data_IF_985577858479
#
_entry.id   IF_985577858479
#
_cell.length_a   1.000
_cell.length_b   1.000
_cell.length_c   1.000
_cell.angle_alpha   90.00
_cell.angle_beta   90.00
_cell.angle_gamma   90.00
#
_symmetry.space_group_name_H-M   'P 1'
#
loop_
_entity.id
_entity.type
_entity.pdbx_description
1 polymer ?
#
# COMPACT_ATOMS: atom_id res chain seq x y z
N UNK A 1 -9.41 70.60 -42.58
CA UNK A 1 -10.21 70.78 -41.62
C UNK A 1 -11.19 69.28 -41.37
N UNK A 2 -11.68 68.44 -42.38
CA UNK A 2 -12.28 67.10 -42.61
C UNK A 2 -12.00 65.85 -41.54
N UNK A 3 -10.89 66.12 -41.92
CA UNK A 3 -9.98 64.67 -41.42
C UNK A 3 -10.28 64.43 -40.01
N UNK A 4 -10.18 64.99 -38.95
CA UNK A 4 -10.47 65.18 -37.88
C UNK A 4 -11.70 64.78 -37.13
N UNK A 5 -12.20 65.17 -38.05
CA UNK A 5 -13.79 65.76 -37.59
C UNK A 5 -14.36 63.35 -37.69
N UNK A 6 -14.02 63.20 -39.51
CA UNK A 6 -14.24 61.86 -39.44
C UNK A 6 -13.23 61.24 -38.69
N UNK A 7 -12.59 61.16 -38.03
CA UNK A 7 -11.57 60.16 -37.54
C UNK A 7 -11.93 60.07 -36.30
N UNK A 8 -12.88 61.16 -35.49
CA UNK A 8 -13.14 61.61 -34.18
C UNK A 8 -14.60 60.72 -34.57
N UNK A 9 -15.16 60.85 -35.31
CA UNK A 9 -16.99 59.96 -35.45
C UNK A 9 -16.52 58.44 -35.90
N UNK A 10 -15.56 58.44 -36.47
CA UNK A 10 -15.34 56.82 -36.58
C UNK A 10 -14.83 56.16 -35.06
N UNK A 11 -14.17 56.86 -34.36
CA UNK A 11 -13.74 55.90 -33.15
C UNK A 11 -14.44 56.31 -32.52
N UNK A 12 -15.75 56.89 -31.97
CA UNK A 12 -16.60 56.87 -31.68
C UNK A 12 -17.80 56.01 -31.62
N UNK A 13 -17.91 55.31 -33.39
CA UNK A 13 -18.78 54.76 -33.63
C UNK A 13 -18.10 53.27 -33.12
N UNK A 14 -17.00 53.19 -33.60
CA UNK A 14 -16.22 51.71 -33.40
C UNK A 14 -16.10 51.08 -31.75
N UNK A 15 -15.85 52.51 -30.82
CA UNK A 15 -16.11 52.33 -29.44
C UNK A 15 -17.59 51.88 -29.14
N UNK A 16 -18.45 52.53 -29.66
CA UNK A 16 -19.91 51.64 -29.23
C UNK A 16 -19.96 50.73 -29.94
N UNK A 17 -19.33 50.09 -31.04
CA UNK A 17 -19.92 48.66 -31.66
C UNK A 17 -18.78 48.06 -30.68
N UNK A 18 -17.82 48.18 -29.77
CA UNK A 18 -16.62 47.17 -29.41
C UNK A 18 -17.11 47.16 -27.94
N UNK A 19 -18.14 47.97 -27.40
CA UNK A 19 -17.83 48.43 -26.06
C UNK A 19 -19.26 46.52 -25.59
N UNK A 20 -20.44 46.96 -26.27
CA UNK A 20 -20.84 45.25 -25.51
C UNK A 20 -20.43 44.24 -26.41
N UNK A 21 -19.42 43.95 -27.44
CA UNK A 21 -18.43 42.81 -27.75
C UNK A 21 -17.41 42.73 -26.39
N UNK A 22 -17.05 43.40 -26.03
CA UNK A 22 -15.94 43.11 -25.09
C UNK A 22 -16.09 42.86 -23.76
N UNK A 23 -17.14 43.37 -23.46
CA UNK A 23 -17.95 43.19 -22.24
C UNK A 23 -18.94 41.37 -22.01
N UNK A 24 -19.12 41.24 -23.20
CA UNK A 24 -19.71 39.41 -23.47
C UNK A 24 -18.21 38.95 -23.31
N UNK A 25 -17.37 39.50 -23.93
CA UNK A 25 -15.81 38.25 -23.58
C UNK A 25 -15.58 38.39 -22.29
N UNK A 26 -15.43 39.63 -21.55
CA UNK A 26 -14.38 39.80 -20.51
C UNK A 26 -15.85 38.87 -19.31
N UNK A 27 -16.82 38.81 -19.84
CA UNK A 27 -18.67 38.40 -19.31
C UNK A 27 -17.93 36.58 -19.20
N UNK A 28 -18.16 36.51 -20.47
CA UNK A 28 -17.74 34.58 -20.91
C UNK A 28 -15.96 34.45 -20.04
N UNK A 29 -15.18 35.09 -20.10
CA UNK A 29 -13.88 34.94 -19.61
C UNK A 29 -14.23 34.49 -17.87
N UNK A 30 -14.71 35.43 -17.19
CA UNK A 30 -14.55 35.91 -15.97
C UNK A 30 -15.68 34.01 -15.22
N UNK A 31 -17.24 33.91 -16.03
CA UNK A 31 -17.80 32.73 -16.08
C UNK A 31 -16.68 31.22 -16.03
N UNK A 32 -15.68 31.46 -17.26
CA UNK A 32 -15.28 30.04 -17.53
C UNK A 32 -14.03 29.80 -16.73
N UNK A 33 -13.32 31.08 -16.40
CA UNK A 33 -12.22 30.79 -15.46
C UNK A 33 -13.20 30.01 -13.97
N UNK A 34 -13.70 30.94 -13.27
CA UNK A 34 -14.61 30.66 -12.24
C UNK A 34 -15.30 29.52 -12.01
N UNK A 35 -16.04 29.34 -13.05
CA UNK A 35 -16.29 28.15 -12.94
C UNK A 35 -15.88 26.53 -13.05
N UNK A 36 -14.66 26.81 -14.14
CA UNK A 36 -14.11 26.11 -14.18
C UNK A 36 -13.06 25.04 -13.23
N UNK A 37 -12.79 26.35 -12.52
CA UNK A 37 -11.34 26.10 -11.09
C UNK A 37 -12.72 25.55 -10.17
N UNK A 38 -13.51 26.03 -9.64
CA UNK A 38 -14.76 25.32 -9.08
C UNK A 38 -14.72 23.88 -9.32
N UNK A 39 -15.60 23.57 -10.89
CA UNK A 39 -15.69 22.11 -10.94
C UNK A 39 -14.90 21.49 -10.99
N UNK A 40 -14.05 21.86 -11.35
CA UNK A 40 -12.56 20.93 -11.81
C UNK A 40 -12.11 20.19 -10.37
N UNK A 41 -11.39 21.53 -9.49
CA UNK A 41 -11.15 21.25 -8.31
C UNK A 41 -11.98 20.55 -7.50
N UNK A 42 -13.10 20.48 -7.59
CA UNK A 42 -14.22 19.54 -6.33
C UNK A 42 -14.58 18.44 -6.90
N UNK A 43 -14.61 17.92 -8.26
CA UNK A 43 -14.43 16.47 -8.90
C UNK A 43 -13.33 15.83 -8.94
N UNK A 44 -11.71 16.64 -9.03
CA UNK A 44 -10.64 15.97 -9.23
C UNK A 44 -10.44 15.50 -7.59
N UNK A 45 -10.53 16.28 -6.55
CA UNK A 45 -10.39 16.34 -5.63
C UNK A 45 -11.16 14.95 -4.43
N UNK A 46 -12.61 14.83 -5.27
CA UNK A 46 -13.38 13.70 -4.32
C UNK A 46 -12.93 12.71 -5.59
N UNK A 47 -12.57 12.60 -6.39
CA UNK A 47 -11.88 11.35 -7.27
C UNK A 47 -10.54 10.67 -5.97
N UNK A 48 -9.73 12.01 -5.80
CA UNK A 48 -8.81 11.73 -4.86
C UNK A 48 -8.66 10.94 -4.23
N UNK A 49 -9.59 11.74 -2.94
CA UNK A 49 -9.76 11.32 -2.05
C UNK A 49 -10.72 9.87 -1.85
N UNK A 50 -11.44 9.42 -2.38
CA UNK A 50 -12.45 8.47 -2.49
C UNK A 50 -11.00 7.37 -2.73
N UNK A 51 -10.12 7.09 -3.50
CA UNK A 51 -9.53 6.40 -4.23
C UNK A 51 -8.28 6.18 -3.25
N UNK A 52 -7.88 7.17 -1.81
CA UNK A 52 -7.11 6.85 -1.06
C UNK A 52 -7.94 6.35 -0.01
N UNK A 53 -9.27 6.56 -0.01
CA UNK A 53 -9.76 5.74 1.40
C UNK A 53 -10.62 4.25 0.83
N UNK A 54 -10.65 3.93 -0.34
CA UNK A 54 -10.72 2.78 -0.72
C UNK A 54 -9.28 2.35 -0.82
N UNK A 55 -8.02 2.45 -0.73
CA UNK A 55 -6.91 1.99 -0.96
C UNK A 55 -6.77 1.56 0.79
N UNK A 56 -6.64 2.83 1.38
CA UNK A 56 -6.52 2.45 2.77
C UNK A 56 -7.17 1.30 3.50
N UNK A 57 -8.30 1.71 3.00
CA UNK A 57 -9.42 0.31 4.01
C UNK A 57 -9.00 -1.12 2.94
N UNK A 58 -8.75 -1.10 1.82
CA UNK A 58 -8.09 -2.23 1.37
C UNK A 58 -6.84 -2.79 1.80
N UNK A 59 -5.62 -2.03 1.88
CA UNK A 59 -4.81 -2.12 3.01
C UNK A 59 -4.94 -2.73 4.43
N UNK A 60 -5.87 -2.28 5.34
CA UNK A 60 -6.37 -2.47 6.42
C UNK A 60 -6.86 -3.69 6.79
N UNK A 61 -7.85 -4.51 5.57
CA UNK A 61 -8.63 -5.57 5.38
C UNK A 61 -7.57 -6.59 5.12
N UNK A 62 -6.71 -6.19 4.06
CA UNK A 62 -5.88 -7.16 3.62
C UNK A 62 -4.90 -7.60 4.93
N UNK A 63 -4.14 -6.64 5.77
CA UNK A 63 -3.50 -6.70 6.83
C UNK A 63 -3.86 -7.47 8.17
N UNK A 64 -5.06 -7.65 8.38
CA UNK A 64 -6.14 -8.13 8.65
C UNK A 64 -6.00 -9.95 8.61
N UNK A 65 -6.18 -10.10 7.16
CA UNK A 65 -6.54 -11.08 6.54
C UNK A 65 -5.17 -11.80 7.28
N UNK A 66 -4.23 -11.45 6.04
CA UNK A 66 -2.55 -11.84 6.50
C UNK A 66 -2.47 -12.00 8.12
N UNK A 67 -2.42 -11.24 9.06
CA UNK A 67 -2.28 -11.06 10.55
C UNK A 67 -2.62 -12.34 10.75
N UNK A 68 -4.45 -12.81 10.68
CA UNK A 68 -5.17 -13.86 11.21
C UNK A 68 -4.73 -14.97 10.34
N UNK A 69 -4.01 -15.14 9.48
CA UNK A 69 -3.76 -16.17 8.57
C UNK A 69 -2.69 -16.50 9.24
N UNK A 70 -0.83 -15.52 9.43
CA UNK A 70 -0.44 -16.05 10.27
C UNK A 70 -0.57 -16.44 11.31
N UNK A 71 -1.19 -15.79 12.36
CA UNK A 71 -1.53 -16.45 13.96
C UNK A 71 -1.66 -17.69 13.63
N UNK A 72 -2.71 -18.32 12.72
CA UNK A 72 -3.06 -19.81 12.81
C UNK A 72 -1.83 -20.58 12.39
N UNK A 73 -1.13 -20.31 10.95
CA UNK A 73 0.30 -20.86 10.90
C UNK A 73 1.26 -21.03 11.81
N UNK A 74 1.33 -19.99 12.50
CA UNK A 74 1.60 -20.07 14.06
C UNK A 74 1.51 -21.34 14.87
N UNK A 75 -0.07 -21.56 15.22
CA UNK A 75 -0.32 -21.69 15.77
C UNK A 75 -0.33 -23.74 15.78
N UNK A 76 -0.13 -24.04 14.42
CA UNK A 76 -0.39 -25.06 13.83
C UNK A 76 0.91 -25.67 14.00
N UNK A 77 1.95 -24.58 13.62
CA UNK A 77 3.91 -25.20 13.84
C UNK A 77 4.08 -25.25 15.54
N UNK A 78 3.52 -24.63 15.90
CA UNK A 78 3.28 -24.90 17.49
C UNK A 78 2.98 -26.34 18.40
N UNK A 79 1.45 -26.24 17.44
CA UNK A 79 1.05 -27.55 17.71
C UNK A 79 1.71 -29.04 17.24
N UNK A 80 2.73 -28.64 16.23
CA UNK A 80 3.05 -29.73 15.49
C UNK A 80 4.58 -29.91 16.44
N UNK A 81 5.42 -28.93 16.38
CA UNK A 81 6.66 -28.44 16.94
C UNK A 81 6.08 -29.69 18.62
N UNK A 82 5.04 -29.37 19.07
CA UNK A 82 4.84 -30.17 20.43
C UNK A 82 6.05 -30.21 21.36
N UNK A 83 6.71 -28.97 21.54
CA UNK A 83 7.82 -28.32 22.10
C UNK A 83 9.43 -29.01 22.05
N UNK A 84 9.23 -29.61 21.06
CA UNK A 84 10.46 -30.06 21.01
C UNK A 84 11.64 -28.93 19.72
N UNK A 85 12.47 -28.74 19.69
CA UNK A 85 13.29 -27.78 19.12
C UNK A 85 13.39 -28.27 17.30
N UNK A 86 12.83 -27.15 16.84
CA UNK A 86 13.15 -26.93 15.19
C UNK A 86 14.72 -27.41 14.59
N UNK A 87 14.60 -28.55 13.98
CA UNK A 87 15.80 -29.13 13.30
C UNK A 87 15.97 -28.40 11.92
N UNK A 88 16.58 -27.70 11.22
CA UNK A 88 16.93 -27.77 10.20
C UNK A 88 16.83 -29.47 9.10
N UNK A 89 16.82 -30.50 9.78
CA UNK A 89 17.55 -31.42 9.35
C UNK A 89 16.99 -32.11 9.38
N UNK A 90 15.77 -31.81 10.37
CA UNK A 90 14.15 -32.72 11.12
C UNK A 90 13.46 -32.95 9.38
N UNK A 91 13.55 -34.02 8.89
CA UNK A 91 13.14 -34.78 7.57
C UNK A 91 11.26 -34.21 7.70
N UNK A 92 10.50 -34.88 8.98
CA UNK A 92 9.10 -34.59 9.43
C UNK A 92 8.69 -33.42 9.54
N UNK A 93 9.47 -32.07 10.29
CA UNK A 93 9.14 -31.08 10.30
C UNK A 93 9.33 -30.48 9.05
N UNK A 94 10.00 -30.46 7.71
CA UNK A 94 9.78 -30.18 6.41
C UNK A 94 8.94 -30.29 5.82
N UNK A 95 8.30 -31.59 5.57
CA UNK A 95 7.08 -32.83 5.45
C UNK A 95 6.27 -31.41 6.07
N UNK A 96 6.39 -31.45 7.18
CA UNK A 96 4.67 -30.84 8.02
C UNK A 96 5.01 -29.40 7.44
N UNK A 97 6.01 -28.64 7.15
CA UNK A 97 5.86 -27.19 6.70
C UNK A 97 5.42 -27.11 5.46
N UNK A 98 6.27 -27.83 4.42
CA UNK A 98 5.75 -27.97 3.15
C UNK A 98 3.99 -27.93 2.99
N UNK A 99 3.41 -29.02 3.78
CA UNK A 99 2.09 -29.55 3.19
C UNK A 99 1.43 -28.22 4.03
N UNK A 100 2.01 -27.77 5.18
CA UNK A 100 1.00 -26.91 5.96
C UNK A 100 1.01 -25.15 5.42
N UNK A 101 1.93 -25.03 4.53
CA UNK A 101 2.45 -24.13 3.68
C UNK A 101 1.22 -23.74 2.18
N UNK A 102 1.45 -25.15 2.07
CA UNK A 102 0.35 -25.52 0.47
C UNK A 102 -1.07 -25.03 0.53
N UNK A 103 -1.34 -25.59 1.95
CA UNK A 103 -2.57 -24.79 2.03
C UNK A 103 -3.01 -23.39 3.03
N UNK A 104 -2.20 -22.85 3.11
CA UNK A 104 -2.08 -20.91 2.84
C UNK A 104 -1.70 -20.41 2.16
N UNK A 105 -1.79 -19.10 1.85
CA UNK A 105 -1.91 -17.89 0.61
C UNK A 105 -0.71 -17.39 0.74
N UNK A 106 0.01 -18.10 1.17
CA UNK A 106 1.47 -17.63 1.39
C UNK A 106 2.06 -17.77 0.48
N UNK A 107 3.35 -16.76 0.08
CA UNK A 107 4.11 -16.96 -1.40
C UNK A 107 5.79 -18.04 -0.72
N UNK A 108 5.83 -18.21 0.07
CA UNK A 108 7.53 -17.71 1.47
C UNK A 108 6.69 -18.06 2.43
N UNK A 109 7.28 -19.04 3.21
CA UNK A 109 7.65 -18.83 4.93
C UNK A 109 8.62 -19.38 5.25
N UNK A 110 8.73 -18.92 6.18
CA UNK A 110 10.56 -18.77 6.91
C UNK A 110 10.11 -19.00 8.64
N UNK A 111 10.83 -20.03 8.77
CA UNK A 111 11.32 -19.91 10.61
C UNK A 111 12.84 -19.31 10.43
N UNK A 112 13.26 -18.37 11.24
CA UNK A 112 13.59 -17.35 11.83
C UNK A 112 14.44 -18.03 12.80
N UNK A 113 15.85 -17.62 13.19
CA UNK A 113 16.34 -17.65 14.67
C UNK A 113 16.36 -15.71 15.33
N UNK A 114 16.20 -15.51 16.37
CA UNK A 114 16.49 -14.54 16.77
C UNK A 114 17.64 -13.25 16.18
N UNK A 115 18.58 -13.74 15.29
CA UNK A 115 19.37 -13.40 14.68
C UNK A 115 18.82 -13.19 13.44
N UNK A 116 17.85 -13.61 12.84
CA UNK A 116 17.02 -13.29 11.59
C UNK A 116 17.86 -14.10 10.40
N UNK A 117 18.21 -15.29 10.74
CA UNK A 117 18.78 -16.25 9.87
C UNK A 117 17.58 -17.49 9.80
N UNK A 118 17.96 -17.67 9.00
CA UNK A 118 16.52 -18.66 8.77
C UNK A 118 17.04 -20.47 8.87
N UNK A 119 16.06 -20.80 9.73
CA UNK A 119 16.37 -22.31 10.41
C UNK A 119 15.74 -23.70 9.65
N UNK A 120 14.69 -22.72 9.18
CA UNK A 120 13.65 -23.67 8.13
C UNK A 120 13.23 -22.89 7.00
N UNK A 121 12.65 -23.29 5.36
CA UNK A 121 11.94 -22.90 5.06
C UNK A 121 10.86 -23.73 3.97
N UNK A 122 9.50 -23.38 3.85
CA UNK A 122 8.80 -23.73 2.67
C UNK A 122 8.94 -24.49 1.75
N UNK A 123 8.79 -25.35 0.95
CA UNK A 123 9.03 -25.89 -0.78
C UNK A 123 9.12 -24.35 -1.66
N UNK A 124 8.07 -23.89 -1.43
CA UNK A 124 8.07 -22.37 -2.65
C UNK A 124 9.01 -21.46 -2.04
N UNK A 125 9.36 -21.28 -1.07
CA UNK A 125 9.86 -20.15 -0.39
C UNK A 125 11.74 -20.09 -1.60
N UNK A 126 11.84 -21.36 -1.89
CA UNK A 126 13.20 -21.17 -2.56
C UNK A 126 13.19 -20.72 -4.41
N UNK A 127 11.52 -20.32 -4.63
CA UNK A 127 11.59 -19.27 -5.28
C UNK A 127 12.07 -17.94 -5.60
N UNK A 128 11.64 -17.12 -4.55
CA UNK A 128 11.83 -16.20 -3.95
C UNK A 128 12.96 -15.17 -3.06
N UNK A 129 13.41 -14.52 -3.00
CA UNK A 129 14.21 -13.68 -2.85
C UNK A 129 14.32 -13.57 -1.65
N UNK A 130 15.00 -14.07 -0.30
CA UNK A 130 15.01 -13.50 1.02
C UNK A 130 15.12 -12.35 1.62
N UNK A 131 14.39 -11.80 1.88
CA UNK A 131 14.82 -10.35 2.36
C UNK A 131 14.51 -10.44 4.08
N UNK A 132 15.79 -10.10 5.00
CA UNK A 132 15.75 -10.28 6.62
C UNK A 132 15.03 -9.17 7.42
N UNK A 133 13.99 -9.52 8.36
CA UNK A 133 13.59 -8.52 8.80
C UNK A 133 14.27 -8.09 9.51
N UNK A 134 14.09 -6.55 9.80
CA UNK A 134 15.08 -5.96 10.91
C UNK A 134 15.22 -6.25 11.99
N UNK A 135 16.36 -5.46 12.54
CA UNK A 135 17.00 -6.28 14.42
C UNK A 135 15.08 -5.72 15.07
N UNK A 136 15.10 -4.81 14.57
CA UNK A 136 13.92 -3.85 15.01
C UNK A 136 12.26 -4.35 15.34
N UNK A 137 12.45 -4.94 14.27
CA UNK A 137 11.01 -6.17 14.10
C UNK A 137 11.46 -7.17 14.68
N UNK A 138 12.68 -7.88 14.59
CA UNK A 138 12.57 -9.13 15.72
C UNK A 138 12.58 -8.69 17.41
N UNK A 139 12.70 -7.70 17.83
CA UNK A 139 12.97 -7.32 18.77
C UNK A 139 11.51 -7.06 19.48
N UNK A 140 10.46 -6.57 18.57
CA UNK A 140 8.94 -6.30 18.60
C UNK A 140 8.58 -7.73 18.72
N UNK A 141 8.72 -8.43 17.68
CA UNK A 141 7.90 -9.66 17.71
C UNK A 141 8.55 -11.07 19.11
N UNK A 142 9.80 -10.46 19.45
CA UNK A 142 10.42 -11.41 20.86
C UNK A 142 9.39 -11.05 21.78
N UNK A 143 9.03 -9.83 22.08
CA UNK A 143 7.98 -9.08 23.01
C UNK A 143 6.72 -10.10 22.80
N UNK A 144 6.24 -10.57 21.72
CA UNK A 144 4.92 -11.28 21.44
C UNK A 144 4.01 -10.67 20.83
N UNK A 145 4.40 -9.29 19.69
CA UNK A 145 3.76 -8.47 19.12
C UNK A 145 3.40 -9.24 17.58
N UNK A 146 2.76 -9.03 17.07
CA UNK A 146 2.49 -9.12 15.38
C UNK A 146 2.73 -8.17 14.55
N UNK A 147 4.25 -8.64 13.98
CA UNK A 147 4.64 -7.18 13.50
C UNK A 147 4.76 -7.48 11.64
N UNK A 148 3.65 -6.72 10.96
CA UNK A 148 3.40 -6.46 9.65
C UNK A 148 3.97 -5.49 9.17
N UNK A 149 4.94 -5.67 8.10
CA UNK A 149 5.41 -4.77 7.31
C UNK A 149 5.27 -4.82 5.76
N UNK A 150 4.51 -3.80 5.10
CA UNK A 150 4.32 -3.69 3.82
C UNK A 150 6.09 -3.06 3.01
N UNK A 151 6.18 -3.45 2.24
CA UNK A 151 7.37 -3.13 1.57
C UNK A 151 6.69 -2.80 -0.05
N UNK A 152 6.41 -1.28 0.36
CA UNK A 152 5.86 -0.40 -0.91
C UNK A 152 6.49 -0.54 -2.40
N UNK A 153 7.86 -1.11 -2.27
CA UNK A 153 8.86 -1.16 -3.57
C UNK A 153 8.08 -2.18 -4.16
N UNK A 154 8.03 -3.78 -3.79
CA UNK A 154 8.05 -4.96 -3.63
C UNK A 154 6.26 -5.17 -4.06
N UNK A 155 5.58 -4.07 -3.17
CA UNK A 155 4.03 -4.36 -3.51
C UNK A 155 3.55 -6.12 -2.36
N UNK A 156 4.74 -6.10 -1.52
CA UNK A 156 4.39 -7.21 -0.74
C UNK A 156 4.44 -6.96 0.72
N UNK A 157 3.42 -7.91 1.11
CA UNK A 157 3.35 -7.60 2.66
C UNK A 157 3.58 -8.46 3.82
N UNK A 158 4.38 -8.33 4.45
CA UNK A 158 5.38 -9.48 5.62
C UNK A 158 5.04 -9.74 6.88
N UNK A 159 4.49 -11.04 7.45
CA UNK A 159 3.99 -10.93 8.83
C UNK A 159 5.28 -11.67 9.53
N UNK A 160 5.21 -10.94 11.00
CA UNK A 160 6.83 -11.60 11.99
C UNK A 160 6.20 -12.18 13.11
N UNK A 161 6.42 -13.09 13.15
CA UNK A 161 5.35 -13.44 14.78
C UNK A 161 6.76 -14.17 15.77
N UNK A 162 6.80 -14.39 16.31
CA UNK A 162 7.29 -15.58 17.48
C UNK A 162 6.51 -16.72 17.69
N UNK A 163 7.30 -18.07 17.67
CA UNK A 163 6.93 -19.21 18.26
C UNK A 163 6.58 -19.38 19.56
N UNK A 164 5.73 -19.88 20.48
CA UNK A 164 4.99 -19.86 21.40
C UNK A 164 5.96 -21.14 21.98
N UNK A 165 5.53 -22.61 21.28
CA UNK A 165 6.30 -23.70 21.27
C UNK A 165 8.06 -23.93 21.37
N UNK A 166 8.23 -22.91 20.40
CA UNK A 166 9.96 -23.10 20.14
C UNK A 166 10.59 -22.29 20.62
N UNK A 167 11.43 -22.80 21.36
CA UNK A 167 12.81 -21.98 21.43
C UNK A 167 13.67 -21.09 20.39
N UNK A 168 13.55 -20.34 20.80
CA UNK A 168 14.20 -18.98 19.79
C UNK A 168 13.98 -19.08 18.20
N UNK A 169 12.26 -19.24 17.76
CA UNK A 169 11.91 -18.90 16.42
C UNK A 169 11.01 -18.19 16.39
N UNK A 170 10.87 -17.80 15.42
CA UNK A 170 10.08 -16.93 14.21
C UNK A 170 9.35 -17.46 13.33
N UNK A 171 8.13 -17.65 12.93
CA UNK A 171 7.48 -17.63 11.87
C UNK A 171 7.45 -16.14 11.16
N UNK A 172 8.02 -15.99 9.79
CA UNK A 172 7.98 -15.20 8.97
C UNK A 172 7.49 -15.28 7.54
N UNK A 173 6.51 -14.77 7.11
CA UNK A 173 5.52 -15.36 5.58
C UNK A 173 5.70 -13.61 5.12
#
# INVERSE_FOLDING_TARGET
AGSRLHARMVAFFTGVAAAPAILVAVFFFLVIQLGFEAWFSDRVSSIVRNSHEVARAYSAEHREAIGGEAIALAKSIDAAAGGMPISPEDVRFREFLDRTTEATNFSDVYILNSSGEIVARGADSFLFTFTPPSLRDLDLAASGELVIREDRLADEMRALLKLDSVFDAYLYV
#
